data_IF_399172519045
#
_entry.id   IF_399172519045
#
_cell.length_a   1.000
_cell.length_b   1.000
_cell.length_c   1.000
_cell.angle_alpha   90.00
_cell.angle_beta   90.00
_cell.angle_gamma   90.00
#
_symmetry.space_group_name_H-M   'P 1'
#
loop_
_entity.id
_entity.type
_entity.pdbx_description
1 polymer ?
#
# COMPACT_ATOMS: atom_id res chain seq x y z
N UNK A 1 -0.94 4.74 5.17
CA UNK A 1 -2.72 4.99 5.04
C UNK A 1 -3.19 4.33 6.44
N UNK A 2 -3.70 5.33 7.23
CA UNK A 2 -4.95 4.94 8.38
C UNK A 2 -6.17 5.09 7.76
N UNK A 3 -6.85 4.74 7.63
CA UNK A 3 -8.55 4.92 7.58
C UNK A 3 -9.56 4.59 8.85
N UNK A 4 -9.93 5.42 9.57
CA UNK A 4 -10.64 5.57 10.62
C UNK A 4 -11.15 7.04 11.10
N UNK A 5 -12.01 7.09 11.51
CA UNK A 5 -13.13 8.45 12.07
C UNK A 5 -12.88 9.50 10.55
N UNK A 6 -14.74 9.80 10.35
CA UNK A 6 -15.04 10.72 9.75
C UNK A 6 -15.08 11.84 10.85
N UNK A 7 -13.67 12.81 10.73
CA UNK A 7 -13.78 14.06 11.23
C UNK A 7 -12.59 14.91 11.04
N UNK A 8 -12.60 15.63 9.44
CA UNK A 8 -11.27 16.36 9.27
C UNK A 8 -11.59 17.82 9.17
N UNK A 9 -12.49 18.41 9.96
CA UNK A 9 -12.65 20.33 9.53
C UNK A 9 -11.36 20.99 10.53
N UNK A 10 -10.39 21.19 9.79
CA UNK A 10 -9.50 22.28 10.33
C UNK A 10 -9.65 23.37 9.12
N UNK A 11 -10.29 24.39 9.69
CA UNK A 11 -10.32 25.85 8.53
C UNK A 11 -8.78 26.80 8.65
N UNK A 12 -8.31 27.00 8.04
CA UNK A 12 -7.45 27.77 7.64
C UNK A 12 -7.21 28.80 6.69
N UNK A 13 -7.99 29.44 6.61
CA UNK A 13 -7.94 30.39 5.47
C UNK A 13 -6.60 31.39 6.21
N UNK A 14 -5.58 30.90 5.45
CA UNK A 14 -4.21 31.74 5.18
C UNK A 14 -3.52 32.32 4.35
N UNK A 15 -3.19 32.95 4.13
CA UNK A 15 -2.81 34.06 2.76
C UNK A 15 -2.01 33.37 1.52
N UNK A 16 -2.64 34.34 0.52
CA UNK A 16 -1.61 34.22 -0.67
C UNK A 16 -0.58 35.41 -0.81
N UNK A 17 0.52 34.94 0.67
CA UNK A 17 1.86 35.28 0.14
C UNK A 17 2.92 35.32 1.13
N UNK A 18 3.86 34.38 1.30
CA UNK A 18 4.81 34.00 1.22
C UNK A 18 5.59 33.16 0.41
N UNK A 19 7.02 33.69 0.13
CA UNK A 19 8.24 33.48 -0.57
C UNK A 19 9.42 33.43 -0.23
N UNK A 20 9.89 31.64 -0.38
CA UNK A 20 11.06 31.29 -0.73
C UNK A 20 12.06 32.00 0.55
N UNK A 21 12.57 31.18 1.58
CA UNK A 21 13.97 30.65 1.84
C UNK A 21 13.74 28.94 2.86
N UNK A 22 14.74 28.08 2.49
CA UNK A 22 15.48 28.36 1.48
C UNK A 22 16.70 27.56 2.65
N UNK A 23 17.15 26.07 3.03
CA UNK A 23 18.42 25.71 3.51
C UNK A 23 18.15 24.46 3.11
N UNK A 24 19.20 23.58 2.93
CA UNK A 24 19.78 22.14 2.78
C UNK A 24 20.22 21.37 4.40
N UNK A 25 19.71 20.60 4.58
CA UNK A 25 20.57 19.77 5.89
C UNK A 25 20.23 17.91 5.95
N UNK A 26 20.81 17.61 5.14
CA UNK A 26 21.38 16.01 5.62
C UNK A 26 22.18 15.90 6.42
N UNK A 27 21.91 14.81 7.22
CA UNK A 27 22.90 14.23 8.43
C UNK A 27 22.94 13.34 8.60
N UNK A 28 23.66 12.48 7.92
CA UNK A 28 23.90 10.33 7.69
C UNK A 28 24.59 10.64 9.35
N UNK A 29 23.63 9.70 10.18
CA UNK A 29 24.63 8.88 11.08
C UNK A 29 24.75 8.12 11.19
N UNK A 30 25.86 7.57 11.06
CA UNK A 30 26.70 6.24 11.29
C UNK A 30 26.09 5.17 12.28
N UNK A 31 25.52 4.16 12.46
CA UNK A 31 25.73 3.41 13.43
C UNK A 31 26.33 2.20 13.24
N UNK A 32 27.63 2.01 14.14
CA UNK A 32 28.90 0.40 13.94
C UNK A 32 27.95 -0.59 14.55
N UNK A 33 27.77 -1.66 13.31
CA UNK A 33 27.58 -3.06 14.54
C UNK A 33 29.29 -3.51 15.03
N UNK A 34 29.47 -3.85 16.09
CA UNK A 34 30.58 -4.65 16.67
C UNK A 34 30.22 -6.03 16.05
N UNK A 35 31.53 -6.32 16.42
CA UNK A 35 31.08 -8.19 16.24
C UNK A 35 31.11 -9.00 17.39
N UNK A 36 30.68 -10.05 17.48
CA UNK A 36 30.09 -10.80 18.57
C UNK A 36 30.38 -12.97 17.77
N UNK A 37 31.56 -13.01 17.66
CA UNK A 37 32.60 -14.22 17.00
C UNK A 37 32.27 -15.63 18.40
N UNK A 38 32.02 -16.52 18.44
CA UNK A 38 32.23 -17.53 19.18
C UNK A 38 31.54 -19.25 18.16
N UNK A 39 32.56 -19.44 17.55
CA UNK A 39 33.00 -20.96 17.07
C UNK A 39 32.73 -22.00 18.09
N UNK A 40 32.89 -23.29 18.07
CA UNK A 40 32.65 -24.55 17.11
C UNK A 40 31.91 -25.38 18.15
N UNK A 41 31.48 -26.85 17.22
CA UNK A 41 32.31 -27.32 16.29
C UNK A 41 31.35 -28.90 15.96
N UNK A 42 31.38 -29.30 14.93
CA UNK A 42 31.34 -31.05 14.63
C UNK A 42 30.29 -31.90 15.22
N UNK A 43 29.46 -32.75 14.57
CA UNK A 43 29.04 -34.05 14.03
C UNK A 43 30.41 -35.01 14.39
N UNK A 44 30.00 -36.15 14.39
CA UNK A 44 29.02 -36.94 13.49
C UNK A 44 28.59 -38.20 14.97
N UNK A 45 28.13 -39.21 13.98
CA UNK A 45 27.64 -40.32 13.82
C UNK A 45 26.71 -41.14 14.98
N UNK A 46 25.41 -42.02 15.01
CA UNK A 46 25.50 -43.20 14.20
C UNK A 46 24.33 -44.13 14.67
N UNK A 47 23.30 -44.44 13.74
CA UNK A 47 22.56 -45.91 14.53
C UNK A 47 21.23 -46.26 13.29
N UNK A 48 21.12 -47.03 12.77
CA UNK A 48 19.91 -47.66 12.22
C UNK A 48 19.81 -48.87 13.13
N UNK A 49 17.84 -49.06 13.73
CA UNK A 49 17.91 -49.81 14.04
C UNK A 49 16.39 -50.00 13.89
N UNK A 50 15.26 -50.91 13.73
CA UNK A 50 13.73 -50.94 13.65
C UNK A 50 12.84 -51.84 14.47
N UNK A 51 12.22 -51.30 14.20
CA UNK A 51 11.36 -50.84 15.19
C UNK A 51 9.60 -52.01 14.82
N UNK A 52 9.34 -52.77 14.03
CA UNK A 52 7.80 -52.99 14.04
C UNK A 52 7.24 -53.48 15.58
N UNK A 53 5.96 -52.43 15.56
CA UNK A 53 5.14 -52.28 17.00
C UNK A 53 3.49 -51.79 16.37
N UNK A 54 2.77 -52.99 16.69
CA UNK A 54 1.70 -52.37 16.21
C UNK A 54 1.06 -52.27 17.69
N UNK A 55 -0.39 -51.39 17.34
CA UNK A 55 -0.53 -51.25 19.43
C UNK A 55 -2.02 -50.21 19.12
N UNK A 56 -3.05 -50.75 19.71
CA UNK A 56 -4.04 -50.04 20.19
C UNK A 56 -4.45 -48.36 19.45
N UNK A 57 -5.93 -48.06 18.79
CA UNK A 57 -6.69 -46.94 18.69
C UNK A 57 -6.55 -46.39 19.88
N UNK A 58 -6.16 -44.97 19.92
CA UNK A 58 -7.11 -44.38 20.86
C UNK A 58 -7.91 -43.10 20.35
N UNK A 59 -9.21 -43.28 21.43
CA UNK A 59 -10.43 -42.09 20.57
C UNK A 59 -10.46 -41.40 21.76
N UNK A 60 -9.23 -40.65 21.22
CA UNK A 60 -9.20 -38.81 21.94
C UNK A 60 -10.23 -37.95 21.58
N UNK A 61 -11.84 -38.06 22.20
CA UNK A 61 -12.21 -37.00 22.20
C UNK A 61 -12.26 -35.36 22.08
N UNK A 62 -11.30 -34.36 21.70
CA UNK A 62 -11.20 -33.56 21.85
C UNK A 62 -12.38 -32.54 22.24
N UNK A 63 -12.89 -31.71 22.65
CA UNK A 63 -13.92 -30.78 22.88
C UNK A 63 -13.85 -29.80 21.99
N UNK A 64 -14.77 -29.91 20.62
CA UNK A 64 -14.72 -28.32 19.55
C UNK A 64 -14.71 -27.29 20.44
N UNK A 65 -13.76 -26.34 20.83
CA UNK A 65 -13.54 -25.20 20.95
C UNK A 65 -14.40 -24.20 20.16
N UNK A 66 -15.06 -23.74 21.13
CA UNK A 66 -16.76 -22.55 20.37
C UNK A 66 -16.47 -21.80 19.43
N UNK A 67 -16.42 -21.37 18.04
CA UNK A 67 -16.15 -20.87 17.34
C UNK A 67 -16.90 -19.02 17.88
N UNK A 68 -16.73 -18.45 18.53
CA UNK A 68 -17.10 -17.34 19.34
C UNK A 68 -17.14 -16.11 18.21
N UNK A 69 -18.58 -16.01 17.18
CA UNK A 69 -18.67 -15.49 16.15
C UNK A 69 -18.39 -13.76 16.40
N UNK A 70 -17.96 -13.60 14.86
CA UNK A 70 -18.18 -12.46 14.44
C UNK A 70 -18.31 -10.50 15.39
N UNK A 71 -17.63 -10.55 16.10
CA UNK A 71 -17.30 -9.17 17.05
C UNK A 71 -16.52 -8.17 15.57
N UNK A 72 -17.94 -7.20 15.59
CA UNK A 72 -18.35 -6.04 14.43
C UNK A 72 -16.78 -5.48 14.02
N UNK A 73 -16.68 -4.82 12.90
CA UNK A 73 -15.01 -4.61 12.07
C UNK A 73 -15.18 -3.48 12.32
N UNK A 74 -16.21 -2.38 12.26
CA UNK A 74 -16.83 -1.43 12.16
C UNK A 74 -15.99 -0.77 13.58
N UNK A 75 -14.85 0.14 12.75
CA UNK A 75 -14.03 1.36 13.80
C UNK A 75 -12.87 0.81 14.51
N UNK A 76 -12.29 -0.65 13.78
CA UNK A 76 -11.02 -0.74 14.39
C UNK A 76 -9.92 0.07 13.38
N UNK A 77 -9.30 0.74 13.46
CA UNK A 77 -8.13 1.27 12.74
C UNK A 77 -7.19 -0.02 11.97
N UNK A 78 -7.34 0.20 10.85
CA UNK A 78 -6.18 -0.63 10.13
C UNK A 78 -5.44 0.06 9.04
N UNK A 79 -3.89 -0.52 9.02
CA UNK A 79 -3.04 0.30 8.03
C UNK A 79 -2.92 -0.80 7.16
N UNK A 80 -3.02 0.01 6.01
CA UNK A 80 -2.90 -0.89 4.57
C UNK A 80 -1.35 -0.65 4.38
N UNK A 81 -0.72 -1.55 3.95
CA UNK A 81 0.63 -1.76 3.84
C UNK A 81 0.73 -2.01 2.17
N UNK A 82 1.18 -1.47 1.05
CA UNK A 82 1.07 -2.12 -0.15
C UNK A 82 2.69 -2.27 -0.81
N UNK A 83 2.26 -3.66 -0.98
CA UNK A 83 3.80 -4.70 -1.04
C UNK A 83 3.63 -4.65 -2.79
N UNK A 84 5.00 -3.48 -3.43
CA UNK A 84 5.13 -3.24 -4.88
C UNK A 84 5.26 -4.28 -5.27
N UNK A 85 6.45 -5.61 -4.95
CA UNK A 85 6.62 -6.42 -5.55
C UNK A 85 5.91 -8.09 -5.91
N UNK A 86 5.20 -8.28 -4.60
CA UNK A 86 4.26 -8.91 -4.54
C UNK A 86 3.20 -8.66 -5.62
N UNK A 87 2.78 -7.12 -5.53
CA UNK A 87 1.10 -7.02 -5.56
C UNK A 87 0.35 -7.50 -4.80
N UNK A 88 0.45 -7.68 -3.44
CA UNK A 88 -0.53 -7.68 -2.41
C UNK A 88 -0.73 -6.80 -1.49
N UNK A 89 -1.35 -6.94 -0.49
CA UNK A 89 -1.61 -5.54 0.66
C UNK A 89 -1.89 -6.31 1.87
N UNK A 90 -0.89 -6.04 3.02
CA UNK A 90 -1.45 -6.36 3.74
C UNK A 90 -1.62 -5.62 4.82
N UNK A 91 -3.25 -5.92 5.61
CA UNK A 91 -3.51 -5.37 6.83
C UNK A 91 -3.21 -5.64 7.92
N UNK A 92 -3.08 -4.64 8.65
CA UNK A 92 -2.26 -4.73 9.86
C UNK A 92 -3.64 -3.74 10.80
N UNK A 93 -3.91 -4.59 12.22
CA UNK A 93 -4.59 -4.05 13.27
C UNK A 93 -3.54 -2.98 14.41
N UNK A 94 -3.99 -2.23 14.42
CA UNK A 94 -3.49 -0.57 14.93
C UNK A 94 -2.99 -1.03 16.34
N UNK A 95 -3.92 -1.17 16.73
CA UNK A 95 -4.17 -1.36 18.35
C UNK A 95 -3.08 -2.79 18.66
N UNK A 96 -3.51 -3.68 18.10
CA UNK A 96 -2.58 -5.48 18.26
C UNK A 96 -1.22 -5.43 17.93
N UNK A 97 -0.86 -3.94 16.81
CA UNK A 97 0.20 -4.47 15.92
C UNK A 97 0.69 -5.73 15.02
N UNK A 98 -0.46 -6.34 15.10
CA UNK A 98 -0.54 -7.78 14.08
C UNK A 98 -1.17 -7.78 12.85
N UNK A 99 -0.54 -8.51 12.20
CA UNK A 99 -0.92 -8.46 10.48
C UNK A 99 -2.69 -9.28 10.87
N UNK A 100 -3.39 -8.50 9.94
CA UNK A 100 -4.27 -9.45 10.00
C UNK A 100 -4.65 -10.59 8.51
N UNK A 101 -4.34 -10.18 7.93
CA UNK A 101 -4.07 -10.73 6.42
C UNK A 101 -3.61 -10.32 5.54
N UNK A 102 -3.28 -10.28 4.28
CA UNK A 102 -2.64 -10.48 3.23
C UNK A 102 -2.91 -11.12 1.46
N UNK A 103 -3.92 -9.92 1.16
CA UNK A 103 -4.91 -9.73 -0.23
C UNK A 103 -4.05 -9.81 -1.29
N UNK A 104 -4.84 -10.26 -2.67
CA UNK A 104 -4.29 -10.42 -3.66
C UNK A 104 -4.36 -8.55 -4.26
N UNK A 105 -3.82 -7.93 -5.24
CA UNK A 105 -4.56 -6.50 -5.65
C UNK A 105 -4.16 -6.52 -6.74
N UNK A 106 -3.11 -6.81 -7.75
CA UNK A 106 -2.51 -7.52 -8.77
C UNK A 106 -1.66 -6.03 -9.29
N UNK A 107 -1.76 -4.97 -8.59
CA UNK A 107 -1.63 -3.58 -9.01
C UNK A 107 -0.01 -3.18 -7.86
N UNK A 108 1.29 -2.72 -8.82
CA UNK A 108 2.31 -1.92 -7.92
C UNK A 108 2.24 -0.74 -7.11
N UNK A 109 1.08 -0.56 -6.05
CA UNK A 109 1.02 1.05 -5.68
C UNK A 109 2.04 1.26 -4.96
N UNK A 110 2.60 1.97 -5.52
CA UNK A 110 4.37 3.04 -5.19
C UNK A 110 4.47 3.57 -4.38
N UNK A 111 3.50 5.09 -4.49
CA UNK A 111 3.34 6.06 -2.75
C UNK A 111 1.99 6.47 -3.05
N UNK A 112 1.45 7.26 -1.98
CA UNK A 112 0.46 7.53 -1.35
C UNK A 112 0.93 8.85 -0.17
N UNK A 113 1.25 9.66 -0.64
CA UNK A 113 1.50 10.72 0.72
C UNK A 113 0.44 11.14 1.46
N UNK A 114 0.84 11.64 2.51
CA UNK A 114 -0.19 12.52 3.30
C UNK A 114 -1.03 13.73 2.80
N UNK A 115 -0.08 14.33 1.76
CA UNK A 115 -0.19 15.65 1.59
C UNK A 115 -1.09 15.25 -0.01
N UNK A 116 -0.86 14.17 -0.24
CA UNK A 116 -1.45 14.20 -1.96
C UNK A 116 -3.06 13.60 -1.84
N UNK A 117 -3.89 14.76 -2.26
CA UNK A 117 -5.27 14.03 -2.15
C UNK A 117 -5.33 12.66 -3.17
N UNK A 118 -5.45 11.52 -2.37
CA UNK A 118 -6.12 10.24 -3.33
C UNK A 118 -7.18 10.13 -2.84
N UNK A 119 -8.41 10.58 -2.31
CA UNK A 119 -9.64 9.76 -1.99
C UNK A 119 -10.72 10.39 -2.31
N UNK A 120 -11.76 10.09 -3.24
CA UNK A 120 -12.76 10.69 -4.17
C UNK A 120 -13.75 10.77 -2.99
N UNK A 121 -14.09 9.73 -1.68
CA UNK A 121 -15.60 9.22 -0.82
C UNK A 121 -15.37 8.12 -0.55
N UNK A 122 -15.05 6.95 -1.80
CA UNK A 122 -15.74 5.84 -1.99
C UNK A 122 -13.88 4.65 -2.53
N UNK A 123 -13.01 5.20 -2.64
CA UNK A 123 -12.18 4.53 -3.57
C UNK A 123 -10.61 5.40 -3.13
N UNK A 124 -9.83 4.56 -3.46
CA UNK A 124 -8.00 5.40 -3.23
C UNK A 124 -7.57 5.18 -4.65
N UNK A 125 -7.74 6.48 -5.43
CA UNK A 125 -6.77 6.97 -6.71
C UNK A 125 -5.49 6.85 -6.37
N UNK A 126 -4.78 6.24 -7.51
CA UNK A 126 -3.29 6.47 -7.31
C UNK A 126 -2.89 5.62 -8.81
N UNK A 127 -1.34 5.60 -9.09
CA UNK A 127 -1.44 4.44 -10.39
C UNK A 127 -0.65 3.95 -10.20
N UNK A 128 -0.27 2.63 -11.49
CA UNK A 128 0.89 2.23 -11.94
C UNK A 128 1.21 2.11 -12.82
N UNK A 129 2.23 1.32 -13.53
CA UNK A 129 2.78 1.81 -14.68
C UNK A 129 3.83 0.41 -15.47
N UNK A 130 2.42 -0.46 -15.59
CA UNK A 130 3.10 -1.71 -16.21
C UNK A 130 3.64 -1.79 -18.03
N UNK A 131 4.58 -2.57 -17.50
CA UNK A 131 5.66 -2.33 -19.09
C UNK A 131 5.91 -0.98 -19.50
N UNK A 132 5.95 -0.10 -18.39
CA UNK A 132 6.32 1.65 -18.75
C UNK A 132 5.26 1.97 -19.19
N UNK A 133 3.75 1.67 -19.04
CA UNK A 133 2.58 2.01 -19.88
C UNK A 133 1.80 3.07 -18.45
N UNK A 134 2.26 4.19 -18.50
CA UNK A 134 1.07 4.95 -17.31
C UNK A 134 -0.40 4.71 -17.28
N UNK A 135 -0.90 3.94 -16.01
CA UNK A 135 -2.49 3.89 -15.86
C UNK A 135 -2.98 4.48 -14.40
N UNK A 136 -3.82 5.01 -14.41
CA UNK A 136 -4.50 5.33 -13.27
C UNK A 136 -5.74 4.36 -12.55
N UNK A 137 -5.31 3.91 -10.91
CA UNK A 137 -6.08 3.58 -10.50
C UNK A 137 -7.15 3.37 -9.53
N UNK A 138 -8.24 3.00 -9.36
CA UNK A 138 -9.37 3.41 -7.82
C UNK A 138 -9.36 2.15 -7.31
N UNK A 139 -8.63 2.00 -5.96
CA UNK A 139 -8.85 0.63 -5.31
C UNK A 139 -10.24 0.81 -4.07
N UNK A 140 -10.74 0.25 -4.25
CA UNK A 140 -11.97 -0.06 -2.73
C UNK A 140 -11.20 -0.60 -1.58
N UNK A 141 -11.18 -0.31 -0.73
CA UNK A 141 -9.66 -0.39 0.34
C UNK A 141 -10.68 -1.59 1.15
N UNK A 142 -12.58 -1.57 1.14
CA UNK A 142 -12.83 -2.33 2.03
C UNK A 142 -12.81 -3.82 1.20
N UNK A 143 -12.93 -3.90 -0.07
CA UNK A 143 -12.39 -5.14 -0.77
C UNK A 143 -10.72 -5.43 -0.97
N UNK A 144 -10.33 -4.63 -1.10
CA UNK A 144 -8.47 -4.47 -1.19
C UNK A 144 -8.80 -5.11 -2.54
N UNK A 145 -9.38 -4.50 -3.72
CA UNK A 145 -9.15 -4.84 -4.88
C UNK A 145 -9.57 -3.19 -6.08
N UNK A 146 -8.51 -3.50 -7.16
CA UNK A 146 -8.97 -2.70 -8.37
C UNK A 146 -10.17 -2.74 -9.15
N UNK A 147 -10.93 -1.52 -8.22
CA UNK A 147 -12.20 -1.87 -9.22
C UNK A 147 -12.26 -0.62 -10.42
N UNK A 148 -11.31 0.05 -10.60
CA UNK A 148 -11.17 0.82 -11.91
C UNK A 148 -10.16 1.32 -12.68
N UNK A 149 -9.55 1.35 -13.62
CA UNK A 149 -8.27 1.65 -14.51
C UNK A 149 -8.71 2.44 -15.53
N UNK A 150 -7.64 3.33 -15.47
CA UNK A 150 -7.65 4.67 -16.88
C UNK A 150 -6.61 4.55 -17.63
N UNK A 151 -6.50 3.34 -18.49
CA UNK A 151 -4.96 3.09 -19.26
C UNK A 151 -4.71 4.44 -20.44
N UNK A 152 -3.69 3.43 -21.31
CA UNK A 152 -2.91 4.53 -22.50
C UNK A 152 -2.95 5.82 -22.23
N UNK A 153 -2.77 6.28 -20.77
CA UNK A 153 -2.35 7.99 -20.82
C UNK A 153 -0.86 8.07 -21.14
N UNK A 154 0.31 7.14 -21.70
CA UNK A 154 1.28 7.35 -21.95
C UNK A 154 2.48 6.29 -21.31
N UNK A 155 3.85 6.93 -21.78
CA UNK A 155 4.91 6.16 -21.16
C UNK A 155 5.55 6.94 -19.90
N UNK A 156 6.17 5.46 -19.23
CA UNK A 156 5.88 5.57 -17.97
C UNK A 156 7.79 6.54 -17.32
N UNK A 157 8.34 6.91 -15.95
CA UNK A 157 7.32 6.59 -15.26
C UNK A 157 6.15 7.50 -14.71
N UNK A 158 5.42 6.71 -13.85
CA UNK A 158 4.05 7.62 -13.37
C UNK A 158 4.80 7.76 -11.40
N UNK A 159 4.37 9.07 -11.00
CA UNK A 159 4.84 9.66 -9.94
C UNK A 159 3.81 9.90 -8.55
N UNK A 160 2.95 10.41 -9.68
CA UNK A 160 1.30 10.58 -8.52
C UNK A 160 0.46 10.90 -9.36
N UNK A 161 -0.62 10.71 -8.37
CA UNK A 161 -1.92 10.90 -8.95
C UNK A 161 -2.77 11.98 -8.29
N UNK A 162 -3.06 13.33 -8.51
CA UNK A 162 -4.09 14.10 -7.11
C UNK A 162 -5.16 13.99 -7.59
N UNK A 163 -6.52 13.30 -6.49
CA UNK A 163 -7.82 13.91 -7.06
C UNK A 163 -8.09 15.31 -6.92
N UNK A 164 -8.93 15.82 -7.83
CA UNK A 164 -8.97 17.06 -7.50
C UNK A 164 -10.19 17.77 -5.93
N UNK A 165 -9.78 18.78 -5.89
CA UNK A 165 -11.18 19.42 -4.92
C UNK A 165 -12.49 19.04 -4.70
N UNK A 166 -13.13 18.74 -6.17
CA UNK A 166 -14.77 18.02 -6.78
C UNK A 166 -14.63 16.77 -6.62
N UNK A 167 -13.30 16.04 -6.45
CA UNK A 167 -13.63 14.47 -6.35
C UNK A 167 -14.19 13.73 -7.30
N UNK A 168 -14.21 14.35 -8.39
CA UNK A 168 -15.06 13.97 -9.81
C UNK A 168 -13.73 13.83 -10.73
N UNK A 169 -12.84 14.53 -10.81
CA UNK A 169 -12.18 15.13 -11.48
C UNK A 169 -10.35 14.63 -10.67
N UNK A 170 -8.71 13.94 -11.32
CA UNK A 170 -7.60 13.89 -11.03
C UNK A 170 -6.56 14.25 -12.14
N UNK A 171 -5.41 14.73 -11.73
CA UNK A 171 -4.49 15.12 -12.11
C UNK A 171 -3.33 14.12 -11.97
N UNK A 172 -2.84 13.52 -13.32
CA UNK A 172 -1.81 12.81 -12.86
C UNK A 172 -0.29 12.76 -13.81
N UNK A 173 0.69 12.49 -13.77
CA UNK A 173 1.91 12.93 -14.46
C UNK A 173 2.33 11.59 -15.09
N UNK A 174 2.48 11.88 -16.63
CA UNK A 174 3.26 11.00 -17.77
C UNK A 174 4.26 11.71 -17.88
N UNK A 175 5.68 11.18 -16.92
CA UNK A 175 7.03 11.44 -17.23
C UNK A 175 7.63 11.05 -18.64
N UNK A 176 7.36 10.26 -19.17
CA UNK A 176 8.00 9.92 -20.01
C UNK A 176 7.64 10.74 -21.37
N UNK A 177 5.88 11.68 -21.67
CA UNK A 177 5.58 11.72 -22.23
C UNK A 177 5.57 13.82 -22.12
N UNK A 178 6.16 14.07 -20.96
CA UNK A 178 6.88 15.53 -20.96
C UNK A 178 5.32 15.86 -20.40
N UNK A 179 4.61 15.45 -19.73
CA UNK A 179 2.51 16.01 -19.86
C UNK A 179 2.42 15.91 -18.38
N UNK A 180 1.05 16.84 -17.92
CA UNK A 180 -0.06 16.57 -17.00
C UNK A 180 -0.90 15.84 -17.33
N UNK A 181 -1.97 14.64 -17.61
CA UNK A 181 -3.37 14.17 -17.83
C UNK A 181 -4.13 14.75 -16.89
N UNK A 182 -5.26 15.07 -17.05
CA UNK A 182 -6.30 15.33 -16.54
C UNK A 182 -7.28 14.48 -16.64
N UNK A 183 -7.97 13.68 -15.60
CA UNK A 183 -8.53 12.92 -16.24
C UNK A 183 -10.23 12.79 -15.09
N UNK A 184 -10.94 12.65 -16.08
CA UNK A 184 -12.45 12.66 -15.03
C UNK A 184 -12.58 10.54 -14.65
N UNK A 185 -12.84 10.93 -13.17
CA UNK A 185 -12.90 9.45 -12.39
C UNK A 185 -14.31 8.47 -12.23
N UNK A 186 -15.67 9.83 -13.10
CA UNK A 186 -16.11 9.00 -12.90
C UNK A 186 -16.70 8.13 -14.52
N UNK A 187 -16.63 9.03 -15.59
CA UNK A 187 -16.54 7.79 -16.93
C UNK A 187 -15.48 7.66 -16.89
N UNK A 188 -14.18 7.73 -16.69
CA UNK A 188 -13.04 7.04 -16.71
C UNK A 188 -12.28 7.40 -17.93
N UNK A 189 -11.90 8.49 -18.01
CA UNK A 189 -11.45 8.81 -19.31
C UNK A 189 -10.60 10.10 -19.37
N UNK A 190 -9.54 10.65 -20.45
CA UNK A 190 -8.56 11.91 -20.37
C UNK A 190 -9.86 12.88 -20.61
N UNK A 191 -9.83 13.94 -19.86
CA UNK A 191 -10.26 15.30 -20.46
C UNK A 191 -9.40 16.23 -21.18
N UNK A 192 -8.29 15.98 -20.67
CA UNK A 192 -7.31 17.05 -21.81
C UNK A 192 -5.69 16.62 -21.09
N UNK A 193 -5.04 17.37 -22.08
CA UNK A 193 -3.39 17.17 -21.39
C UNK A 193 -2.79 18.45 -21.11
N UNK A 194 -1.94 18.82 -20.73
CA UNK A 194 -0.92 20.04 -20.31
C UNK A 194 0.19 19.52 -20.26
N UNK A 195 1.07 20.03 -21.56
CA UNK A 195 2.77 19.93 -21.65
C UNK A 195 3.38 20.48 -20.68
N UNK A 196 4.70 19.78 -20.21
CA UNK A 196 5.34 20.93 -18.97
C UNK A 196 6.65 21.10 -19.42
N UNK A 197 7.72 21.04 -18.33
CA UNK A 197 9.04 20.85 -18.54
C UNK A 197 9.07 19.51 -18.49
N UNK A 198 10.68 18.46 -18.90
CA UNK A 198 10.86 17.07 -19.25
C UNK A 198 10.60 16.23 -17.60
N UNK A 199 10.24 15.44 -17.53
CA UNK A 199 9.91 14.34 -16.56
C UNK A 199 8.74 15.17 -15.51
N UNK A 200 7.64 15.91 -15.34
CA UNK A 200 6.89 16.10 -14.42
C UNK A 200 6.91 14.71 -13.72
#
# INVERSE_FOLDING_TARGET
MFVGGSDWFLSSSLDRRAVLKGASSATLGLIVFACGSSSQASSPSAGSSSGRGRGASETSSAPAQSATAAGGVEGRETVYVFNVGSKDVTLIDVANRQVRETRPLGASVRWLSNEQTYWDGARIWTYDFPNNQVQAIAIDPRQVAVTKTIAGLGEGPGHSLVVLPDKKKAAINVAGNNLIAFLDLENGTVDSTLQTGAFP
#
